data_IF_181740127745
#
_entry.id   IF_181740127745
#
_cell.length_a   1.000
_cell.length_b   1.000
_cell.length_c   1.000
_cell.angle_alpha   90.00
_cell.angle_beta   90.00
_cell.angle_gamma   90.00
#
_symmetry.space_group_name_H-M   'P 1'
#
loop_
_entity.id
_entity.type
_entity.pdbx_description
1 polymer ?
#
# COMPACT_ATOMS: atom_id res chain seq x y z
N UNK A 1 21.24 7.02 16.44
CA UNK A 1 19.82 6.88 17.54
C UNK A 1 20.69 5.48 18.60
N UNK A 2 20.41 5.94 19.92
CA UNK A 2 21.03 5.07 20.76
C UNK A 2 19.98 4.13 21.01
N UNK A 3 20.65 2.86 21.74
CA UNK A 3 20.02 1.49 21.88
C UNK A 3 18.43 1.40 22.29
N UNK A 4 18.86 2.78 23.83
CA UNK A 4 17.92 2.10 24.70
C UNK A 4 16.88 3.49 24.13
N UNK A 5 16.57 4.44 23.17
CA UNK A 5 15.76 5.07 22.49
C UNK A 5 15.29 4.02 21.30
N UNK A 6 15.65 3.06 20.57
CA UNK A 6 15.01 2.15 20.55
C UNK A 6 13.97 1.55 21.10
N UNK A 7 14.60 0.90 22.04
CA UNK A 7 13.78 0.21 22.83
C UNK A 7 13.02 0.32 23.77
N UNK A 8 12.78 2.04 24.02
CA UNK A 8 11.34 2.79 24.57
C UNK A 8 10.57 2.52 23.42
N UNK A 9 10.91 2.78 22.23
CA UNK A 9 9.72 3.12 21.16
C UNK A 9 9.06 1.85 21.02
N UNK A 10 10.06 0.43 20.86
CA UNK A 10 9.79 -0.84 21.20
C UNK A 10 8.63 -0.86 21.29
N UNK A 11 8.79 -1.07 22.77
CA UNK A 11 8.35 -1.00 24.29
C UNK A 11 6.45 -0.24 24.00
N UNK A 12 6.61 1.21 23.42
CA UNK A 12 5.78 1.69 23.32
C UNK A 12 4.77 1.78 22.42
N UNK A 13 5.25 1.30 20.70
CA UNK A 13 4.13 1.08 19.60
C UNK A 13 4.05 -0.80 19.25
N UNK A 14 5.26 -1.27 19.26
CA UNK A 14 4.96 -2.63 19.13
C UNK A 14 3.94 -3.62 20.11
N UNK A 15 3.91 -4.95 19.97
CA UNK A 15 2.87 -5.89 20.84
C UNK A 15 4.07 -6.80 21.08
N UNK A 16 5.25 -6.95 20.43
CA UNK A 16 6.35 -8.38 21.13
C UNK A 16 7.59 -7.34 20.31
N UNK A 17 8.68 -7.86 20.95
CA UNK A 17 9.89 -7.46 20.66
C UNK A 17 10.30 -7.63 19.56
N UNK A 18 11.30 -6.92 18.58
CA UNK A 18 11.64 -6.68 17.07
C UNK A 18 13.03 -6.95 17.22
N UNK A 19 13.38 -7.91 16.27
CA UNK A 19 14.81 -8.34 16.17
C UNK A 19 15.51 -7.75 15.24
N UNK A 20 16.80 -8.30 15.11
CA UNK A 20 17.27 -7.55 13.65
C UNK A 20 17.34 -5.73 13.81
N UNK A 21 16.93 -5.20 14.75
CA UNK A 21 17.18 -3.72 14.26
C UNK A 21 18.59 -2.83 13.42
N UNK A 22 18.51 -2.55 12.86
CA UNK A 22 19.87 -1.57 11.78
C UNK A 22 19.04 -0.09 11.80
N UNK A 23 19.97 0.74 11.76
CA UNK A 23 19.92 2.34 11.14
C UNK A 23 19.85 2.34 9.66
N UNK A 24 19.98 1.24 8.95
CA UNK A 24 20.22 1.56 7.85
C UNK A 24 19.37 0.45 6.75
N UNK A 25 19.06 0.36 5.87
CA UNK A 25 18.39 -0.72 5.25
C UNK A 25 19.26 -2.15 5.03
N UNK A 26 18.96 -3.26 4.80
CA UNK A 26 20.24 -3.98 4.92
C UNK A 26 19.91 -4.80 2.97
N UNK A 27 19.03 -4.31 2.68
CA UNK A 27 18.61 -4.67 0.87
C UNK A 27 18.78 -3.73 0.02
N UNK A 28 19.41 -3.67 -0.87
CA UNK A 28 20.24 -2.30 -1.72
C UNK A 28 18.40 -2.32 -2.60
N UNK A 29 18.17 -0.64 -1.62
CA UNK A 29 16.40 -0.23 -2.04
C UNK A 29 16.82 0.26 -3.70
N UNK A 30 15.69 0.40 -4.39
CA UNK A 30 15.73 0.37 -6.31
C UNK A 30 15.83 2.01 -6.06
N UNK A 31 14.95 3.02 -5.20
CA UNK A 31 15.24 4.49 -5.38
C UNK A 31 16.36 4.99 -4.59
N UNK A 32 17.71 4.83 -4.73
CA UNK A 32 18.77 6.07 -3.82
C UNK A 32 18.47 6.37 -2.41
N UNK A 33 19.20 5.78 -1.59
CA UNK A 33 18.98 6.42 -0.31
C UNK A 33 17.82 6.97 0.23
N UNK A 34 17.55 5.98 1.30
CA UNK A 34 16.49 6.93 2.36
C UNK A 34 17.50 7.76 3.21
N UNK A 35 16.84 9.35 2.81
CA UNK A 35 17.64 10.02 3.61
C UNK A 35 17.16 9.47 5.29
N UNK A 36 18.53 9.76 6.03
CA UNK A 36 18.72 8.76 7.04
C UNK A 36 18.00 9.77 8.26
N UNK A 37 16.80 9.72 8.49
CA UNK A 37 16.30 9.99 9.15
C UNK A 37 16.81 9.90 10.90
N UNK A 38 17.26 10.51 11.79
CA UNK A 38 17.49 10.69 12.54
C UNK A 38 16.32 9.64 13.82
N UNK A 39 15.04 9.99 13.18
CA UNK A 39 13.80 9.26 14.00
C UNK A 39 13.27 8.16 13.12
N UNK A 40 14.34 7.19 12.33
CA UNK A 40 13.74 6.06 12.22
C UNK A 40 14.82 4.80 12.25
N UNK A 41 14.14 3.80 12.21
CA UNK A 41 15.03 2.44 12.49
C UNK A 41 14.53 1.30 11.29
N UNK A 42 15.26 0.49 10.79
CA UNK A 42 14.67 -0.87 10.32
C UNK A 42 14.84 -1.62 10.85
N UNK A 43 14.09 -2.89 10.77
CA UNK A 43 14.42 -4.69 11.00
C UNK A 43 13.66 -5.64 10.01
N UNK A 44 14.50 -6.60 10.43
CA UNK A 44 13.89 -7.62 9.59
C UNK A 44 12.99 -8.37 10.54
N UNK A 45 11.62 -9.08 10.03
CA UNK A 45 10.95 -9.82 10.52
C UNK A 45 11.19 -10.83 10.00
N UNK A 46 11.20 -12.22 10.93
CA UNK A 46 11.29 -13.61 10.26
C UNK A 46 9.84 -14.38 9.67
N UNK A 47 9.77 -14.89 8.66
CA UNK A 47 8.78 -15.23 8.33
C UNK A 47 8.73 -16.94 8.32
N UNK A 48 10.12 -17.38 8.99
CA UNK A 48 10.43 -18.78 9.20
C UNK A 48 11.27 -19.01 7.71
N UNK A 49 11.08 -19.38 6.55
CA UNK A 49 11.91 -19.60 5.00
C UNK A 49 12.73 -18.24 4.07
N UNK A 50 12.03 -17.32 5.10
CA UNK A 50 12.54 -15.84 4.37
C UNK A 50 12.50 -14.70 5.80
N UNK A 51 13.41 -13.39 5.40
CA UNK A 51 12.89 -12.71 6.18
C UNK A 51 12.37 -11.01 5.50
N UNK A 52 11.39 -10.49 6.14
CA UNK A 52 11.00 -9.10 5.26
C UNK A 52 11.68 -7.59 5.81
N UNK A 53 12.17 -7.35 5.23
CA UNK A 53 12.73 -5.58 5.89
C UNK A 53 11.48 -4.85 6.00
N UNK A 54 11.86 -3.90 6.91
CA UNK A 54 10.11 -3.34 7.64
C UNK A 54 11.31 -1.73 8.17
N UNK A 55 10.37 -0.99 7.92
CA UNK A 55 10.74 0.63 8.48
C UNK A 55 10.00 1.34 9.39
N UNK A 56 10.15 1.53 10.74
CA UNK A 56 9.53 2.04 11.52
C UNK A 56 9.97 3.89 11.50
N UNK A 57 9.24 4.85 11.07
CA UNK A 57 9.38 6.48 11.57
C UNK A 57 8.76 6.47 12.44
N UNK A 58 9.15 7.68 13.41
CA UNK A 58 8.65 8.04 14.44
C UNK A 58 8.63 9.55 14.66
N UNK A 59 8.07 10.23 15.52
CA UNK A 59 8.32 11.72 15.37
C UNK A 59 9.02 12.08 16.67
N UNK A 60 9.09 13.71 16.57
CA UNK A 60 9.88 14.27 17.63
C UNK A 60 8.66 13.72 18.76
N UNK A 61 9.11 13.76 20.40
CA UNK A 61 7.98 13.84 21.36
C UNK A 61 6.94 12.49 21.30
N UNK A 62 6.79 11.66 20.17
CA UNK A 62 6.31 10.59 19.95
C UNK A 62 5.14 10.34 19.04
N UNK A 63 4.76 9.80 18.18
CA UNK A 63 3.83 10.07 17.43
C UNK A 63 2.58 9.85 18.18
N UNK A 64 1.38 10.49 17.99
CA UNK A 64 -0.06 10.01 18.88
C UNK A 64 -0.64 9.23 17.63
N UNK A 65 -0.33 8.89 16.71
CA UNK A 65 -0.95 7.88 15.46
C UNK A 65 0.26 7.44 15.21
N UNK A 66 -0.38 6.42 14.64
CA UNK A 66 0.52 5.56 13.53
C UNK A 66 -0.74 5.13 12.54
N UNK A 67 0.73 5.05 11.62
CA UNK A 67 0.06 4.38 10.13
C UNK A 67 0.69 3.48 9.55
N UNK A 68 0.13 2.38 9.04
CA UNK A 68 0.44 1.21 8.42
C UNK A 68 1.02 1.50 6.66
N UNK A 69 1.27 1.35 5.89
CA UNK A 69 1.61 1.96 4.83
C UNK A 69 1.96 0.37 3.57
N UNK A 70 1.61 0.22 3.00
CA UNK A 70 1.54 -0.85 2.09
C UNK A 70 1.64 -0.18 0.94
N UNK A 71 3.04 -0.98 -0.11
CA UNK A 71 3.80 -0.21 -1.56
C UNK A 71 3.06 -1.01 -2.57
N UNK A 72 3.13 -0.39 -3.46
CA UNK A 72 3.07 -1.38 -5.09
C UNK A 72 3.71 -2.15 -5.40
N UNK A 73 2.89 -2.88 -6.70
CA UNK A 73 3.43 -4.07 -6.86
C UNK A 73 5.29 -4.25 -8.10
N UNK A 74 4.95 -2.86 -8.59
CA UNK A 74 6.46 -2.86 -9.08
C UNK A 74 7.53 -1.91 -7.77
N UNK A 75 6.98 -1.80 -6.74
CA UNK A 75 7.79 -0.99 -5.79
C UNK A 75 8.35 -1.59 -4.58
N UNK A 76 8.92 -0.76 -3.70
CA UNK A 76 9.17 -1.77 -2.64
C UNK A 76 9.22 -0.22 -1.39
N UNK A 77 9.63 -0.44 -0.31
CA UNK A 77 9.17 0.02 1.08
C UNK A 77 9.37 1.76 1.03
N UNK A 78 10.76 1.67 -0.09
CA UNK A 78 11.75 3.31 -0.22
C UNK A 78 10.44 4.26 -1.06
N UNK A 79 9.70 3.95 -1.95
CA UNK A 79 8.87 4.30 -2.55
C UNK A 79 8.03 5.14 -1.79
N UNK A 80 7.58 4.61 -0.43
CA UNK A 80 6.46 5.63 0.49
C UNK A 80 7.62 6.56 1.01
N UNK A 81 8.94 7.40 1.04
CA UNK A 81 9.60 8.02 1.39
C UNK A 81 8.74 9.32 1.58
N UNK A 82 7.96 9.52 0.31
CA UNK A 82 7.38 11.05 0.16
C UNK A 82 6.51 11.24 1.08
N UNK A 83 5.63 10.11 0.85
CA UNK A 83 4.14 9.80 1.81
C UNK A 83 4.53 9.89 3.55
N UNK A 84 5.93 8.82 3.74
CA UNK A 84 6.30 9.19 4.94
C UNK A 84 6.98 10.04 6.10
N UNK A 85 7.37 11.20 4.54
CA UNK A 85 7.60 12.29 5.07
C UNK A 85 6.33 13.82 5.64
N UNK A 86 5.58 13.52 4.26
CA UNK A 86 3.84 14.11 4.71
C UNK A 86 3.80 13.66 6.27
N UNK A 87 3.67 12.45 6.07
CA UNK A 87 2.73 11.83 7.52
C UNK A 87 3.28 12.23 8.93
N UNK A 88 4.86 12.58 8.69
CA UNK A 88 5.65 13.08 10.00
C UNK A 88 5.45 14.16 9.94
N UNK A 89 5.08 15.16 9.10
CA UNK A 89 5.25 16.72 9.26
C UNK A 89 3.65 16.74 10.02
N UNK A 90 3.32 15.74 10.20
CA UNK A 90 2.00 15.80 11.02
C UNK A 90 1.78 14.81 11.90
N UNK A 91 2.63 14.80 12.60
CA UNK A 91 2.95 14.29 13.99
C UNK A 91 2.08 12.51 13.77
N UNK A 92 2.43 12.17 12.81
CA UNK A 92 2.16 10.67 12.57
C UNK A 92 3.22 9.83 12.13
N UNK A 93 3.31 8.76 12.90
CA UNK A 93 4.52 7.95 12.70
C UNK A 93 4.19 6.62 12.06
N UNK A 94 4.90 5.82 11.07
CA UNK A 94 5.05 5.20 10.19
C UNK A 94 5.45 3.67 10.34
N UNK A 95 4.62 2.78 9.64
CA UNK A 95 5.27 1.42 9.87
C UNK A 95 5.36 0.96 8.05
N UNK A 96 6.56 1.09 7.53
CA UNK A 96 6.14 0.35 5.94
C UNK A 96 7.53 -0.68 5.95
N UNK A 97 6.83 -1.91 5.18
CA UNK A 97 7.63 -3.07 4.77
C UNK A 97 7.90 -3.31 3.26
N UNK A 98 8.68 -4.31 3.19
CA UNK A 98 8.51 -4.98 1.70
C UNK A 98 7.79 -6.28 1.47
N UNK A 99 7.23 -6.71 0.49
CA UNK A 99 6.05 -7.58 0.08
C UNK A 99 7.23 -8.63 -0.47
N UNK A 100 6.91 -9.99 -0.13
CA UNK A 100 7.17 -10.89 -0.74
C UNK A 100 7.48 -11.26 -2.59
N UNK A 101 8.33 -11.67 -3.03
CA UNK A 101 7.84 -11.93 -4.68
C UNK A 101 8.23 -10.56 -5.52
N UNK A 102 8.23 -9.21 -4.66
CA UNK A 102 8.28 -8.20 -5.91
C UNK A 102 9.61 -7.57 -5.06
N UNK A 103 9.98 -6.73 -6.46
CA UNK A 103 11.40 -6.05 -6.58
C UNK A 103 12.51 -6.92 -5.42
N UNK A 104 12.90 -5.86 -4.47
CA UNK A 104 13.93 -6.90 -3.52
C UNK A 104 13.77 -7.69 -3.38
N UNK A 105 12.27 -8.52 -3.24
CA UNK A 105 11.97 -9.89 -2.36
C UNK A 105 11.69 -10.85 -3.63
N UNK A 106 12.07 -10.21 -5.32
CA UNK A 106 11.57 -11.21 -5.90
C UNK A 106 12.04 -12.70 -6.62
N UNK A 107 12.91 -13.29 -5.75
CA UNK A 107 13.90 -14.01 -5.82
C UNK A 107 12.67 -15.17 -4.90
N UNK A 108 11.90 -14.69 -3.80
CA UNK A 108 10.96 -15.16 -2.95
C UNK A 108 9.35 -15.73 -3.94
N UNK A 109 8.95 -16.93 -4.16
CA UNK A 109 8.10 -17.39 -4.61
C UNK A 109 6.90 -16.92 -4.04
N UNK A 110 5.80 -16.00 -4.04
CA UNK A 110 4.71 -15.20 -3.67
C UNK A 110 3.65 -15.07 -4.33
N UNK A 111 2.72 -14.76 -3.54
CA UNK A 111 1.20 -14.75 -4.15
C UNK A 111 0.71 -13.07 -3.30
N UNK A 112 -0.64 -13.05 -4.23
CA UNK A 112 -1.15 -11.82 -3.35
C UNK A 112 -1.58 -12.39 -1.60
N UNK A 113 -2.14 -13.45 -1.76
CA UNK A 113 -2.93 -14.07 -0.93
C UNK A 113 -1.54 -14.12 -0.05
N UNK A 114 0.04 -14.39 -0.23
CA UNK A 114 1.07 -14.40 1.08
C UNK A 114 0.64 -12.63 1.24
N UNK A 115 0.86 -11.75 0.65
CA UNK A 115 1.31 -10.43 0.67
C UNK A 115 0.01 -10.38 1.43
N UNK A 116 -1.35 -10.27 1.33
CA UNK A 116 -2.45 -10.28 2.57
C UNK A 116 -1.70 -10.98 4.02
N UNK A 117 -1.39 -12.04 4.38
CA UNK A 117 -0.87 -12.52 5.15
C UNK A 117 0.27 -11.46 6.12
N UNK A 118 1.39 -11.10 4.75
CA UNK A 118 2.27 -10.67 5.74
C UNK A 118 1.92 -9.62 6.22
N UNK A 119 1.22 -8.67 5.40
CA UNK A 119 0.37 -7.57 5.66
C UNK A 119 -0.30 -7.51 7.01
N UNK A 120 -0.77 -8.25 7.73
CA UNK A 120 -1.71 -8.79 8.65
C UNK A 120 -0.72 -9.22 9.89
N UNK A 121 0.18 -9.90 9.53
CA UNK A 121 1.54 -9.87 10.45
C UNK A 121 1.77 -8.52 11.13
N UNK A 122 2.56 -7.69 9.72
CA UNK A 122 2.90 -6.29 10.57
C UNK A 122 2.19 -5.86 10.95
N UNK A 123 0.57 -5.33 11.00
CA UNK A 123 -0.40 -4.80 11.87
C UNK A 123 -1.00 -5.09 12.75
N UNK A 124 -0.30 -6.98 13.48
CA UNK A 124 -0.17 -6.92 14.60
C UNK A 124 1.05 -7.07 15.48
N UNK A 125 1.87 -6.59 14.14
CA UNK A 125 3.39 -6.23 15.01
C UNK A 125 2.85 -4.57 16.16
N UNK A 126 1.89 -3.67 15.84
CA UNK A 126 2.00 -2.63 16.37
C UNK A 126 0.67 -2.76 17.33
N UNK A 127 0.92 -2.40 18.76
CA UNK A 127 -0.54 -2.20 19.54
C UNK A 127 -1.18 -1.49 18.93
N UNK A 128 -1.19 -0.20 17.99
CA UNK A 128 -2.33 0.51 17.30
C UNK A 128 -2.05 0.67 16.24
N UNK A 129 -3.10 0.72 14.99
CA UNK A 129 -2.75 1.49 13.64
C UNK A 129 -4.38 2.43 13.61
N UNK A 130 -3.77 2.97 13.65
CA UNK A 130 -4.94 4.54 13.50
C UNK A 130 -5.46 4.87 12.25
N UNK A 131 -4.46 4.43 11.22
CA UNK A 131 -4.51 4.49 9.82
C UNK A 131 -3.89 3.37 8.80
N UNK A 132 -4.79 2.81 7.75
CA UNK A 132 -3.96 2.39 6.84
C UNK A 132 -3.93 2.89 5.47
N UNK A 133 -2.95 2.86 4.82
CA UNK A 133 -2.33 3.40 3.45
C UNK A 133 -1.71 2.07 2.87
N UNK A 134 -2.65 2.06 1.30
CA UNK A 134 -2.64 1.41 0.72
C UNK A 134 -2.53 2.07 -0.78
N UNK A 135 -0.63 1.75 -1.81
CA UNK A 135 -0.88 1.93 -3.22
C UNK A 135 -1.07 1.16 -4.24
N UNK A 136 -1.80 1.27 -5.02
CA UNK A 136 -1.55 0.60 -6.59
C UNK A 136 -2.18 -1.01 -5.61
N UNK A 137 -1.21 -2.08 -5.94
CA UNK A 137 -1.30 -3.77 -5.61
C UNK A 137 -1.60 -3.14 -3.73
N UNK A 138 -0.84 -2.67 -3.09
CA UNK A 138 -0.77 -2.73 -1.60
C UNK A 138 -2.36 -2.01 -1.16
N UNK A 139 -2.97 -0.91 -2.30
CA UNK A 139 -4.68 -0.18 -2.09
C UNK A 139 -5.26 -1.86 -2.33
N UNK A 140 -5.30 -2.79 -2.88
CA UNK A 140 -6.18 -4.27 -2.50
C UNK A 140 -5.68 -4.85 -1.16
N UNK A 141 -4.43 -4.98 -1.22
CA UNK A 141 -3.95 -5.62 0.26
C UNK A 141 -4.51 -4.59 1.34
N UNK A 142 -4.61 -3.54 1.67
CA UNK A 142 -5.32 -2.94 2.31
C UNK A 142 -7.07 -3.11 2.58
N UNK A 143 -7.40 -3.19 1.46
CA UNK A 143 -9.02 -3.63 1.66
C UNK A 143 -8.81 -4.84 2.02
N UNK A 144 -8.01 -6.11 1.94
CA UNK A 144 -8.36 -6.99 2.79
C UNK A 144 -7.60 -7.05 3.76
N UNK A 145 -6.92 -6.10 4.65
CA UNK A 145 -6.80 -5.77 5.80
C UNK A 145 -7.95 -5.10 6.46
N UNK A 146 -8.81 -4.26 6.16
CA UNK A 146 -10.00 -3.87 6.64
C UNK A 146 -11.38 -4.66 6.61
N UNK A 147 -10.98 -6.16 5.74
CA UNK A 147 -11.66 -7.08 5.67
C UNK A 147 -11.90 -7.76 7.40
N UNK A 148 -10.51 -7.77 7.81
CA UNK A 148 -10.02 -8.74 9.22
C UNK A 148 -10.12 -7.91 10.38
N UNK A 149 -9.94 -6.44 9.90
CA UNK A 149 -9.43 -5.55 11.04
C UNK A 149 -10.30 -4.33 10.90
N UNK A 150 -10.96 -3.74 12.47
CA UNK A 150 -11.22 -2.88 12.52
C UNK A 150 -10.49 -1.67 12.31
N UNK A 151 -10.40 -1.39 10.61
CA UNK A 151 -9.28 -0.15 10.60
C UNK A 151 -10.35 1.57 10.34
N UNK A 152 -9.86 2.18 11.28
CA UNK A 152 -10.73 3.44 11.46
C UNK A 152 -10.60 4.20 9.97
N UNK A 153 -9.32 4.22 9.84
CA UNK A 153 -9.40 5.35 8.75
C UNK A 153 -8.35 4.49 7.35
N UNK A 154 -9.01 3.87 6.60
CA UNK A 154 -8.63 3.50 5.12
C UNK A 154 -8.39 4.76 4.27
N UNK A 155 -6.67 4.70 3.66
CA UNK A 155 -6.57 5.64 2.36
C UNK A 155 -6.17 4.86 1.42
N UNK A 156 -6.32 4.74 0.27
CA UNK A 156 -6.16 4.24 -1.02
C UNK A 156 -5.61 5.03 -2.37
N UNK A 157 -4.46 5.07 -2.58
CA UNK A 157 -3.81 5.77 -3.72
C UNK A 157 -3.37 5.09 -4.88
N UNK A 158 -4.41 5.26 -5.62
CA UNK A 158 -4.45 4.45 -6.98
C UNK A 158 -5.03 3.33 -7.31
N UNK A 159 -5.57 2.78 -6.03
CA UNK A 159 -5.97 1.30 -5.62
C UNK A 159 -6.15 0.14 -6.73
N UNK A 160 -5.74 -0.82 -6.63
CA UNK A 160 -5.88 -1.82 -8.25
C UNK A 160 -6.76 -2.83 -7.36
N UNK A 161 -8.02 -3.17 -8.26
CA UNK A 161 -8.60 -4.53 -7.78
C UNK A 161 -8.68 -5.65 -8.59
N UNK A 162 -8.14 -7.06 -8.03
CA UNK A 162 -8.28 -8.42 -8.58
C UNK A 162 -9.48 -8.94 -8.19
N UNK A 163 -9.73 -9.99 -9.55
CA UNK A 163 -10.26 -11.18 -9.25
C UNK A 163 -10.15 -11.62 -8.11
N UNK A 164 -10.96 -12.80 -7.39
CA UNK A 164 -10.53 -13.55 -5.92
C UNK A 164 -9.94 -14.57 -7.03
N UNK A 165 -9.65 -14.87 -8.40
CA UNK A 165 -8.66 -15.98 -8.54
C UNK A 165 -7.49 -15.60 -8.48
N UNK A 166 -7.40 -14.67 -9.22
CA UNK A 166 -6.00 -13.73 -8.95
C UNK A 166 -5.39 -14.00 -7.71
N UNK A 167 -6.39 -13.60 -6.51
CA UNK A 167 -5.64 -13.56 -5.58
C UNK A 167 -4.23 -15.02 -4.81
N UNK A 168 -4.75 -15.85 -5.62
CA UNK A 168 -4.18 -17.38 -5.01
C UNK A 168 -3.20 -17.69 -5.96
N UNK A 169 -3.13 -16.80 -7.35
CA UNK A 169 -2.02 -17.31 -8.48
C UNK A 169 -0.91 -16.82 -7.63
N UNK A 170 0.29 -17.67 -8.10
CA UNK A 170 1.73 -16.99 -7.66
C UNK A 170 2.33 -16.00 -8.99
N UNK A 171 3.05 -14.60 -8.10
CA UNK A 171 3.12 -13.77 -9.25
C UNK A 171 4.67 -14.57 -10.39
N UNK A 172 4.39 -13.52 -11.53
CA UNK A 172 4.96 -14.45 -12.74
C UNK A 172 3.85 -14.33 -13.77
N UNK A 173 3.86 -15.24 -14.52
CA UNK A 173 2.59 -15.58 -15.56
C UNK A 173 1.62 -16.19 -15.37
N UNK A 174 1.44 -17.00 -14.66
CA UNK A 174 0.31 -16.69 -13.97
C UNK A 174 -0.80 -16.15 -13.04
N UNK A 175 -0.33 -15.69 -12.71
CA UNK A 175 -0.90 -13.91 -12.07
C UNK A 175 -1.24 -12.83 -13.06
N UNK A 176 -0.33 -12.55 -13.69
CA UNK A 176 -0.16 -12.00 -15.16
C UNK A 176 -1.16 -12.06 -16.22
N UNK A 177 -1.18 -13.71 -16.23
CA UNK A 177 -2.71 -14.27 -17.10
C UNK A 177 -4.00 -13.92 -16.93
N UNK A 178 -4.44 -13.96 -15.66
CA UNK A 178 -5.06 -13.70 -14.97
C UNK A 178 -6.19 -12.42 -14.91
N UNK A 179 -4.94 -11.27 -14.01
CA UNK A 179 -4.97 -10.31 -14.29
C UNK A 179 -5.27 -9.65 -15.59
N UNK A 180 -4.95 -9.98 -16.59
CA UNK A 180 -5.00 -9.99 -18.28
C UNK A 180 -6.27 -9.79 -18.82
N UNK A 181 -7.01 -10.87 -18.04
CA UNK A 181 -8.39 -10.84 -18.50
C UNK A 181 -9.15 -9.75 -18.65
N UNK A 182 -10.22 -9.51 -19.64
CA UNK A 182 -10.88 -8.19 -19.43
C UNK A 182 -11.95 -8.91 -18.09
N UNK A 183 -12.31 -7.50 -18.02
CA UNK A 183 -13.20 -7.47 -16.62
C UNK A 183 -13.39 -8.61 -15.59
N UNK A 184 -12.06 -9.06 -15.14
CA UNK A 184 -11.56 -9.43 -14.50
C UNK A 184 -12.14 -9.53 -13.32
N UNK A 185 -11.68 -8.27 -12.56
CA UNK A 185 -11.50 -7.44 -11.28
C UNK A 185 -12.88 -7.71 -10.94
N UNK A 186 -14.16 -7.81 -11.83
CA UNK A 186 -15.91 -8.07 -11.67
C UNK A 186 -16.75 -9.22 -10.73
N UNK A 187 -15.16 -10.48 -10.89
CA UNK A 187 -15.25 -11.36 -9.85
C UNK A 187 -14.94 -11.19 -8.45
N UNK A 188 -14.46 -10.20 -8.22
CA UNK A 188 -13.41 -9.57 -7.11
C UNK A 188 -14.81 -9.49 -6.14
N UNK A 189 -14.75 -9.57 -4.48
CA UNK A 189 -15.73 -9.68 -3.36
C UNK A 189 -15.40 -7.95 -2.73
N UNK A 190 -14.70 -7.52 -3.17
CA UNK A 190 -13.73 -6.17 -2.54
C UNK A 190 -15.07 -5.13 -3.12
N UNK A 191 -15.88 -4.76 -3.84
CA UNK A 191 -16.58 -4.27 -4.30
C UNK A 191 -17.86 -3.78 -3.26
N UNK A 192 -18.30 -5.39 -2.75
CA UNK A 192 -19.80 -5.71 -2.35
C UNK A 192 -19.23 -5.66 -0.87
N UNK A 193 -17.90 -5.72 -0.46
CA UNK A 193 -17.69 -5.18 1.06
C UNK A 193 -17.30 -3.62 0.91
N UNK A 194 -17.00 -3.04 -0.01
CA UNK A 194 -16.67 -1.38 0.10
C UNK A 194 -18.15 -0.87 0.24
N UNK A 195 -19.17 -1.21 -0.49
CA UNK A 195 -20.88 -1.20 -0.16
C UNK A 195 -21.07 -1.28 1.26
N UNK A 196 -20.86 -2.21 1.51
CA UNK A 196 -21.11 -2.29 3.65
C UNK A 196 -19.91 -1.68 4.44
N UNK A 197 -18.87 -1.47 3.94
CA UNK A 197 -17.39 -1.01 5.49
C UNK A 197 -18.48 0.55 5.69
N UNK A 198 -18.56 1.11 6.59
CA UNK A 198 -18.58 1.98 8.05
C UNK A 198 -18.26 3.29 7.69
N UNK A 199 -16.61 2.76 7.75
CA UNK A 199 -15.41 3.67 8.71
C UNK A 199 -14.81 4.37 7.39
N UNK A 200 -14.24 5.57 7.74
CA UNK A 200 -14.09 6.77 6.71
C UNK A 200 -12.67 5.68 5.98
N UNK A 201 -12.83 6.09 4.35
CA UNK A 201 -12.47 5.88 3.15
C UNK A 201 -11.81 6.86 2.27
N UNK A 202 -10.59 6.96 2.05
CA UNK A 202 -10.47 8.02 1.13
C UNK A 202 -10.04 7.58 -0.22
N UNK A 203 -10.40 7.75 -1.37
CA UNK A 203 -9.82 7.18 -2.51
C UNK A 203 -9.52 7.98 -3.55
N UNK A 204 -7.65 8.30 -4.01
CA UNK A 204 -7.39 9.24 -4.67
C UNK A 204 -6.91 8.46 -5.87
N UNK A 205 -7.23 8.88 -7.38
CA UNK A 205 -6.69 8.18 -8.45
C UNK A 205 -6.14 9.50 -9.59
N UNK A 206 -5.11 9.61 -10.10
CA UNK A 206 -4.77 10.59 -10.70
C UNK A 206 -5.68 10.78 -11.81
N UNK A 207 -6.09 11.70 -12.55
CA UNK A 207 -6.45 11.88 -13.62
C UNK A 207 -6.21 10.92 -15.03
N UNK A 208 -5.26 10.61 -15.21
CA UNK A 208 -4.01 10.34 -16.32
C UNK A 208 -4.17 8.58 -16.07
N UNK A 209 -4.21 8.16 -14.79
CA UNK A 209 -4.13 6.62 -14.42
C UNK A 209 -5.56 6.12 -15.09
N UNK A 210 -4.92 4.94 -15.55
CA UNK A 210 -6.02 3.74 -16.27
C UNK A 210 -5.95 4.04 -17.61
N UNK A 211 -5.04 4.42 -18.51
CA UNK A 211 -5.14 4.68 -19.75
C UNK A 211 -3.43 4.68 -20.18
N UNK A 212 -2.95 3.67 -21.29
CA UNK A 212 -1.91 3.70 -21.85
C UNK A 212 -1.97 4.36 -22.94
N UNK A 213 -0.94 5.25 -23.90
CA UNK A 213 -0.88 6.25 -24.82
C UNK A 213 0.42 5.01 -25.69
N UNK A 214 -0.18 5.24 -26.99
CA UNK A 214 0.76 4.53 -27.57
C UNK A 214 2.26 4.18 -27.54
N UNK A 215 2.61 5.53 -26.55
CA UNK A 215 4.15 5.58 -25.95
C UNK A 215 4.10 4.79 -25.00
N UNK A 216 3.10 4.08 -24.06
CA UNK A 216 3.07 3.26 -22.54
C UNK A 216 2.91 4.50 -21.86
N UNK A 217 2.36 5.75 -21.77
CA UNK A 217 2.26 6.86 -20.80
C UNK A 217 0.51 6.26 -20.84
N UNK A 218 0.07 6.56 -19.22
CA UNK A 218 -1.00 7.09 -18.75
C UNK A 218 -1.83 8.12 -19.43
N UNK A 219 -3.11 7.55 -20.46
CA UNK A 219 -4.18 8.51 -21.26
C UNK A 219 -4.87 9.12 -20.27
N UNK A 220 -5.52 8.74 -18.86
CA UNK A 220 -6.94 8.89 -18.50
C UNK A 220 -7.97 8.05 -19.15
N UNK A 221 -8.91 9.00 -17.84
CA UNK A 221 -10.33 7.84 -17.45
C UNK A 221 -11.64 8.03 -18.62
N UNK A 222 -10.99 7.05 -19.53
CA UNK A 222 -11.85 6.97 -20.91
C UNK A 222 -12.18 5.73 -21.49
N UNK A 223 -12.98 5.25 -21.64
CA UNK A 223 -13.42 3.90 -22.26
C UNK A 223 -12.46 3.08 -22.89
N UNK A 224 -12.11 2.29 -22.62
CA UNK A 224 -11.27 1.35 -23.20
C UNK A 224 -11.98 0.69 -23.86
N UNK A 225 -12.16 0.90 -25.36
CA UNK A 225 -12.61 0.23 -26.45
C UNK A 225 -12.21 -0.78 -26.93
N UNK A 226 -10.58 -0.66 -26.69
CA UNK A 226 -9.60 -1.87 -27.12
C UNK A 226 -9.67 -2.72 -25.19
N UNK A 227 -9.90 -3.80 -25.54
CA UNK A 227 -9.41 -4.80 -23.84
C UNK A 227 -8.05 -5.38 -24.08
N UNK A 228 -7.36 -5.32 -25.64
CA UNK A 228 -5.78 -5.79 -24.96
C UNK A 228 -5.04 -4.59 -24.39
N UNK A 229 -4.86 -3.10 -24.07
CA UNK A 229 -4.47 -2.56 -23.67
C UNK A 229 -4.75 -2.50 -22.40
N UNK A 230 -4.87 -3.20 -21.49
CA UNK A 230 -5.01 -3.14 -19.87
C UNK A 230 -4.10 -2.51 -19.13
N UNK A 231 -4.39 -0.98 -18.94
CA UNK A 231 -3.20 -0.41 -17.65
C UNK A 231 -3.69 -1.18 -16.81
N UNK A 232 -2.26 -0.85 -15.52
CA UNK A 232 -2.64 -1.65 -14.04
C UNK A 232 -3.83 -1.17 -13.69
N UNK A 233 -4.27 0.00 -13.82
CA UNK A 233 -5.84 0.07 -13.25
C UNK A 233 -6.63 0.51 -14.47
N UNK A 234 -7.67 -0.36 -14.78
CA UNK A 234 -8.38 -0.11 -15.82
C UNK A 234 -9.98 0.76 -15.24
N UNK A 235 -10.02 1.75 -16.56
CA UNK A 235 -11.38 3.06 -15.82
C UNK A 235 -12.21 2.61 -15.42
N UNK A 236 -13.19 0.95 -15.20
CA UNK A 236 -13.99 0.57 -15.13
C UNK A 236 -13.91 0.33 -13.49
N UNK A 237 -12.31 0.24 -12.77
CA UNK A 237 -12.42 0.20 -11.45
C UNK A 237 -13.08 1.31 -11.04
N UNK A 238 -11.91 2.35 -11.63
CA UNK A 238 -12.39 4.22 -10.95
C UNK A 238 -13.49 4.50 -11.27
N UNK A 239 -14.41 3.86 -12.33
CA UNK A 239 -15.73 4.32 -12.42
C UNK A 239 -16.83 3.70 -11.20
N UNK A 240 -16.45 2.37 -10.89
CA UNK A 240 -16.83 1.51 -10.47
C UNK A 240 -16.76 2.30 -8.73
N UNK A 241 -15.96 2.28 -8.22
CA UNK A 241 -15.43 3.18 -7.03
C UNK A 241 -16.02 4.37 -6.71
N UNK A 242 -16.09 5.02 -7.96
CA UNK A 242 -16.36 6.64 -8.07
C UNK A 242 -18.27 6.40 -7.25
N UNK A 243 -19.04 5.47 -8.16
CA UNK A 243 -20.20 4.86 -8.11
C UNK A 243 -20.68 4.50 -6.49
N UNK A 244 -19.62 3.79 -5.93
CA UNK A 244 -19.56 3.42 -4.41
C UNK A 244 -19.83 4.38 -3.89
N UNK A 245 -18.68 5.27 -4.29
CA UNK A 245 -18.45 6.76 -3.30
C UNK A 245 -19.74 7.30 -3.29
N UNK A 246 -19.77 7.53 -4.16
CA UNK A 246 -20.98 8.53 -4.45
C UNK A 246 -22.67 8.10 -3.43
N UNK A 247 -22.81 6.86 -2.82
CA UNK A 247 -23.97 6.48 -2.17
C UNK A 247 -23.57 6.92 -0.61
N UNK A 248 -21.77 6.82 -0.20
CA UNK A 248 -21.83 6.67 0.73
C UNK A 248 -20.99 8.28 1.64
N UNK A 249 -21.36 8.50 2.64
CA UNK A 249 -20.93 9.88 3.05
C UNK A 249 -19.87 9.75 3.91
N UNK A 250 -19.44 8.71 4.14
CA UNK A 250 -18.16 8.44 4.90
C UNK A 250 -17.19 7.66 3.87
N UNK A 251 -17.39 8.15 2.20
CA UNK A 251 -16.53 8.16 1.35
C UNK A 251 -15.70 8.76 0.68
N UNK A 252 -14.40 8.92 0.77
CA UNK A 252 -14.15 10.44 -0.01
C UNK A 252 -13.31 10.29 -1.48
N UNK A 253 -13.96 10.32 -2.60
CA UNK A 253 -13.69 10.15 -3.96
C UNK A 253 -12.52 11.51 -4.33
N UNK A 254 -11.05 11.17 -4.34
CA UNK A 254 -10.51 12.43 -4.96
C UNK A 254 -9.97 11.99 -6.07
N UNK A 255 -10.29 12.71 -7.94
CA UNK A 255 -9.46 12.69 -8.55
C UNK A 255 -8.18 14.13 -8.78
N UNK A 256 -6.89 13.69 -8.89
CA UNK A 256 -5.94 14.10 -9.28
C UNK A 256 -5.72 15.43 -10.36
N UNK A 257 -6.25 15.86 -10.82
CA UNK A 257 -5.67 16.54 -11.96
C UNK A 257 -4.28 16.28 -12.71
N UNK A 258 -4.10 15.82 -13.87
CA UNK A 258 -3.02 16.13 -14.42
C UNK A 258 -1.39 15.10 -14.08
N UNK A 259 -2.32 14.52 -13.14
CA UNK A 259 -1.57 13.39 -12.43
C UNK A 259 -1.97 11.94 -12.68
N UNK A 260 -0.82 11.10 -13.30
CA UNK A 260 -1.07 9.41 -13.47
C UNK A 260 -0.93 8.59 -12.51
N UNK A 261 -0.56 7.49 -12.57
CA UNK A 261 -0.39 6.67 -11.31
C UNK A 261 0.43 6.38 -10.64
N UNK A 262 1.62 7.52 -10.82
CA UNK A 262 2.55 7.62 -9.92
C UNK A 262 2.71 8.85 -8.38
N UNK A 263 1.26 9.12 -8.01
CA UNK A 263 1.23 9.82 -7.05
C UNK A 263 2.02 9.81 -5.97
N UNK A 264 2.74 9.30 -5.56
CA UNK A 264 4.15 8.89 -4.62
C UNK A 264 4.87 10.65 -4.95
N UNK A 265 5.11 10.04 -6.08
CA UNK A 265 6.57 11.57 -6.01
C UNK A 265 6.07 12.89 -5.90
N UNK A 266 4.74 12.99 -5.80
CA UNK A 266 4.07 14.85 -6.00
C UNK A 266 2.99 14.45 -4.75
N UNK A 267 3.02 13.67 -3.63
CA UNK A 267 2.03 13.14 -2.96
C UNK A 267 1.33 14.81 -2.06
N UNK A 268 0.25 14.63 -2.32
CA UNK A 268 -0.66 15.98 -1.16
C UNK A 268 -1.06 15.51 -0.03
N UNK A 269 -1.87 16.75 0.63
CA UNK A 269 -2.77 16.56 1.55
C UNK A 269 -3.69 16.13 1.41
N UNK A 270 -4.20 14.96 1.34
CA UNK A 270 -5.57 14.46 0.94
C UNK A 270 -6.52 14.34 2.56
N UNK A 271 -6.43 15.32 3.24
CA UNK A 271 -6.98 15.28 4.42
C UNK A 271 -6.52 14.32 5.18
N UNK A 272 -5.19 13.70 5.38
CA UNK A 272 -4.63 12.55 6.04
C UNK A 272 -4.71 13.15 7.52
#
# INVERSE_FOLDING_TARGET
>A
MEKQEIISIVDRYFSNPISKVTNSPTHKLKNNTPTENENSFFFLHDFGTYELEAKFNYCDGFPQKIALLIHGGNSDLSSLSPLENLLRSKNIGTLSFNLSGLNNTSETKSSLSQNINESMVFYRLLKKVDIVIGYSLGGYIAINLAKKFQIDRLILLCPAIYSDQAVKKMYGTEFKDEISKPYSFYSSSICLFLMEYKREITIVYGELDGIKTDNGKSKGFYEINDITNYSPIPSEIVQTLKKISMRKANFNFIIEKDKDHYLLKNIRNYNI
#
